data_IF_804144536622
#
_entry.id   IF_804144536622
#
_cell.length_a   1.000
_cell.length_b   1.000
_cell.length_c   1.000
_cell.angle_alpha   90.00
_cell.angle_beta   90.00
_cell.angle_gamma   90.00
#
_symmetry.space_group_name_H-M   'P 1'
#
loop_
_entity.id
_entity.type
_entity.pdbx_description
1 polymer ?
#
# COMPACT_ATOMS: atom_id res chain seq x y z
N UNK A 1 12.00 0.92 13.49
CA UNK A 1 11.74 1.60 12.43
C UNK A 1 12.60 3.53 12.65
N UNK A 2 13.19 3.73 11.69
CA UNK A 2 13.21 5.37 11.65
C UNK A 2 12.38 6.20 10.85
N UNK A 3 11.18 6.22 11.85
CA UNK A 3 10.31 7.38 11.42
C UNK A 3 10.34 8.36 9.67
N UNK A 4 11.36 8.68 9.69
CA UNK A 4 11.69 8.97 8.28
C UNK A 4 11.66 8.51 6.85
N UNK A 5 11.38 7.30 7.19
CA UNK A 5 11.48 6.63 5.95
C UNK A 5 9.86 6.21 5.33
N UNK A 6 8.99 5.99 6.26
CA UNK A 6 7.65 5.78 6.39
C UNK A 6 7.13 6.99 6.05
N UNK A 7 7.34 8.34 6.07
CA UNK A 7 6.75 9.53 5.27
C UNK A 7 6.92 9.26 4.07
N UNK A 8 8.36 9.12 3.83
CA UNK A 8 8.71 9.47 2.14
C UNK A 8 7.76 8.49 1.32
N UNK A 9 7.72 7.23 1.60
CA UNK A 9 6.78 6.08 1.20
C UNK A 9 5.50 6.25 1.21
N UNK A 10 4.72 6.87 1.87
CA UNK A 10 3.19 7.37 2.28
C UNK A 10 3.36 8.58 1.33
N UNK A 11 4.42 9.12 0.97
CA UNK A 11 4.06 10.23 -0.12
C UNK A 11 4.40 10.22 -1.44
N UNK A 12 4.62 8.81 -1.62
CA UNK A 12 5.32 8.12 -2.88
C UNK A 12 4.02 7.60 -3.40
N UNK A 13 2.40 7.09 -2.45
CA UNK A 13 1.35 6.69 -2.45
C UNK A 13 0.30 7.62 -2.54
N UNK A 14 0.52 8.72 -2.11
CA UNK A 14 -0.03 10.24 -2.39
C UNK A 14 -0.10 10.53 -4.05
N UNK A 15 1.25 10.79 -4.10
CA UNK A 15 1.56 11.07 -4.91
C UNK A 15 1.17 10.28 -6.69
N UNK A 16 0.92 8.86 -6.51
CA UNK A 16 0.42 8.24 -7.61
C UNK A 16 -1.18 8.81 -7.48
N UNK A 17 -1.94 8.95 -6.08
CA UNK A 17 -3.08 8.86 -5.83
C UNK A 17 -3.47 10.46 -6.88
N UNK A 18 -2.68 11.69 -6.60
CA UNK A 18 -2.60 12.75 -7.27
C UNK A 18 -2.81 12.62 -8.62
N UNK A 19 -1.91 11.76 -9.03
CA UNK A 19 -1.32 11.51 -11.01
C UNK A 19 -2.68 10.64 -11.25
N UNK A 20 -3.62 10.20 -10.49
CA UNK A 20 -5.20 9.69 -11.01
C UNK A 20 -6.18 11.22 -10.52
N UNK A 21 -5.56 12.49 -10.28
CA UNK A 21 -6.92 13.51 -9.42
C UNK A 21 -7.59 13.33 -8.49
N UNK A 22 -6.93 11.76 -7.88
CA UNK A 22 -7.59 11.19 -6.68
C UNK A 22 -6.89 11.76 -5.65
N UNK A 23 -7.80 11.87 -3.96
CA UNK A 23 -7.03 11.95 -2.93
C UNK A 23 -7.73 10.89 -1.89
N UNK A 24 -6.49 10.26 -0.87
CA UNK A 24 -6.69 9.15 -0.55
C UNK A 24 -7.53 9.57 1.00
N UNK A 25 -8.40 8.92 1.30
CA UNK A 25 -9.03 8.68 2.53
C UNK A 25 -8.63 8.40 3.75
N UNK A 26 -8.59 9.06 4.71
CA UNK A 26 -7.99 8.89 6.30
C UNK A 26 -7.62 7.42 6.21
N UNK A 27 -8.62 6.47 6.51
CA UNK A 27 -8.67 5.03 6.39
C UNK A 27 -7.49 4.39 5.42
N UNK A 28 -7.57 4.54 3.97
CA UNK A 28 -6.47 4.34 3.98
C UNK A 28 -4.49 4.39 3.98
N UNK A 29 -4.96 5.79 4.47
CA UNK A 29 -3.43 6.11 4.82
C UNK A 29 -2.98 5.46 6.35
N UNK A 30 -4.72 5.76 7.30
CA UNK A 30 -4.19 5.01 8.53
C UNK A 30 -3.98 3.46 8.05
N UNK A 31 -3.94 2.71 7.12
CA UNK A 31 -4.01 1.23 6.88
C UNK A 31 -2.36 1.01 6.58
N UNK A 32 -1.77 2.23 5.43
CA UNK A 32 -0.59 2.20 4.80
C UNK A 32 0.14 2.21 6.23
N UNK A 33 -0.04 3.11 6.43
CA UNK A 33 1.20 3.52 8.19
C UNK A 33 1.13 1.62 8.95
N UNK A 34 0.09 1.78 9.63
CA UNK A 34 0.02 0.20 9.98
C UNK A 34 0.90 -1.03 9.38
N UNK A 35 0.70 -0.98 7.90
CA UNK A 35 1.11 -2.51 7.49
C UNK A 35 2.51 -2.01 7.25
N UNK A 36 2.90 -0.53 7.17
CA UNK A 36 4.43 -0.18 7.04
C UNK A 36 5.18 -0.72 8.40
N UNK A 37 4.10 -0.92 9.56
CA UNK A 37 4.73 -0.85 11.09
C UNK A 37 4.79 -2.39 11.27
N UNK A 38 5.04 -3.12 10.11
CA UNK A 38 4.40 -4.69 10.71
C UNK A 38 3.45 -4.99 11.32
N UNK A 39 2.64 -4.65 11.14
CA UNK A 39 0.85 -4.47 11.94
C UNK A 39 -0.10 -5.24 11.34
N UNK A 40 -0.80 -6.53 11.42
CA UNK A 40 -1.87 -7.48 11.18
C UNK A 40 -3.10 -6.65 11.33
N UNK A 41 -3.86 -6.46 10.52
CA UNK A 41 -5.17 -5.78 10.59
C UNK A 41 -6.87 -5.98 10.02
N UNK A 42 -7.86 -5.28 10.29
CA UNK A 42 -8.84 -5.30 9.18
C UNK A 42 -9.20 -4.39 8.85
N UNK A 43 -9.64 -3.65 7.67
CA UNK A 43 -9.86 -3.06 7.07
C UNK A 43 -11.90 -3.10 6.68
N UNK A 44 -12.14 -1.98 7.38
CA UNK A 44 -14.01 -1.95 7.16
C UNK A 44 -14.17 -0.87 6.96
N UNK A 45 -14.77 -0.57 5.32
CA UNK A 45 -15.37 0.65 5.00
C UNK A 45 -16.40 0.28 3.95
N UNK A 46 -17.14 1.37 3.24
CA UNK A 46 -18.02 1.47 2.39
C UNK A 46 -17.76 0.69 1.40
N UNK A 47 -18.66 0.25 0.58
CA UNK A 47 -18.56 -0.16 -1.01
C UNK A 47 -17.92 1.30 -1.86
N UNK A 48 -17.50 0.73 -3.04
CA UNK A 48 -17.10 2.31 -3.58
C UNK A 48 -15.84 3.15 -2.78
N UNK A 49 -15.33 3.10 -2.07
CA UNK A 49 -14.79 3.85 -1.31
C UNK A 49 -13.12 3.41 -1.63
N UNK A 50 -12.56 2.85 -2.47
CA UNK A 50 -11.71 2.11 -2.96
C UNK A 50 -10.87 1.24 -1.92
N UNK A 51 -11.21 0.45 -1.21
CA UNK A 51 -10.91 -0.29 -0.18
C UNK A 51 -9.29 -1.46 -0.70
N UNK A 52 -9.76 -1.57 -1.67
CA UNK A 52 -8.33 -2.27 -2.76
C UNK A 52 -7.19 -1.57 -2.37
N UNK A 53 -7.29 -0.17 -2.71
CA UNK A 53 -5.89 0.79 -2.29
C UNK A 53 -5.30 0.71 -1.23
N UNK A 54 -6.18 0.49 -0.05
CA UNK A 54 -5.86 0.29 1.65
C UNK A 54 -4.74 -0.64 1.54
N UNK A 55 -4.68 -1.87 1.00
CA UNK A 55 -3.56 -3.15 0.91
C UNK A 55 -2.49 -3.08 -0.04
N UNK A 56 -3.41 -2.84 -1.26
CA UNK A 56 -2.04 -3.40 -2.25
C UNK A 56 -1.51 -2.09 -2.44
N UNK A 57 -1.35 -0.73 -2.27
CA UNK A 57 -0.39 0.63 -2.26
C UNK A 57 0.91 -0.12 -1.10
N UNK A 58 0.45 -0.36 0.36
CA UNK A 58 1.26 -1.17 1.19
C UNK A 58 2.29 -2.02 1.12
N UNK A 59 1.60 -2.86 -0.01
CA UNK A 59 2.50 -4.10 0.01
C UNK A 59 3.53 -3.80 -1.38
N UNK A 60 3.28 -2.42 -2.00
CA UNK A 60 4.14 -2.44 -3.26
C UNK A 60 5.16 -0.96 -2.51
N UNK A 61 4.61 -0.42 -1.97
CA UNK A 61 5.58 0.97 -0.89
C UNK A 61 6.68 -0.18 0.31
N UNK A 62 6.10 -1.53 0.97
CA UNK A 62 6.74 -2.55 1.28
C UNK A 62 8.03 -3.05 0.30
N UNK A 63 7.94 -3.43 -0.71
CA UNK A 63 8.63 -3.67 -1.83
C UNK A 63 9.36 -2.82 -2.25
N UNK A 64 9.51 -1.62 -2.55
CA UNK A 64 9.82 -0.22 -2.78
C UNK A 64 11.45 -0.02 -1.74
N UNK A 65 10.37 -0.38 -0.42
CA UNK A 65 11.32 0.04 0.78
C UNK A 65 13.06 -1.04 0.77
N UNK A 66 12.13 -2.33 0.17
CA UNK A 66 13.30 -3.44 0.57
C UNK A 66 13.82 -3.58 -0.36
N UNK A 67 14.16 -2.75 -1.85
CA UNK A 67 14.36 -2.30 -3.11
C UNK A 67 14.23 -1.57 -3.25
N UNK A 68 14.72 0.20 -2.90
CA UNK A 68 14.89 1.64 -3.43
C UNK A 68 15.74 2.05 -4.29
N UNK A 69 16.92 1.26 -5.26
CA UNK A 69 17.28 1.36 -6.29
C UNK A 69 17.07 0.31 -7.36
N UNK A 70 16.55 -0.28 -7.18
CA UNK A 70 15.81 -1.55 -7.89
C UNK A 70 14.31 -2.09 -7.82
N UNK A 71 13.47 -1.19 -7.93
CA UNK A 71 12.12 -1.38 -7.51
C UNK A 71 11.33 -1.75 -9.05
N UNK A 72 11.79 -1.89 -10.17
CA UNK A 72 11.31 -1.92 -11.44
C UNK A 72 12.02 -3.49 -11.76
N UNK A 73 12.50 -4.06 -10.66
CA UNK A 73 13.00 -5.68 -11.27
C UNK A 73 11.73 -6.75 -11.46
N UNK A 74 12.31 -8.25 -11.89
CA UNK A 74 11.06 -8.60 -12.62
C UNK A 74 11.11 -10.11 -12.31
N UNK A 75 12.52 -9.88 -11.19
CA UNK A 75 12.47 -11.97 -10.59
C UNK A 75 12.28 -11.56 -9.08
N UNK A 76 11.22 -11.19 -8.60
CA UNK A 76 10.44 -11.03 -7.09
C UNK A 76 10.42 -12.18 -6.57
N UNK A 77 9.89 -13.54 -7.18
CA UNK A 77 9.37 -14.41 -6.44
C UNK A 77 7.94 -14.38 -6.20
N UNK A 78 7.44 -14.85 -5.48
CA UNK A 78 6.10 -14.42 -4.73
C UNK A 78 6.25 -13.70 -3.43
N UNK A 79 4.99 -12.20 -3.34
CA UNK A 79 4.98 -11.41 -2.69
C UNK A 79 4.03 -11.01 -1.82
N UNK A 80 3.18 -11.67 -2.41
CA UNK A 80 1.62 -11.30 -1.82
C UNK A 80 0.21 -12.61 -2.18
N UNK A 81 -0.35 -12.76 -1.19
CA UNK A 81 -1.39 -14.15 -1.66
C UNK A 81 -2.55 -13.00 -1.66
N UNK A 82 -3.27 -13.03 -2.78
CA UNK A 82 -4.73 -12.29 -2.56
C UNK A 82 -5.92 -13.02 -2.55
N UNK A 83 -6.82 -13.33 -1.44
CA UNK A 83 -7.61 -14.35 -1.63
C UNK A 83 -9.11 -14.03 -1.12
N UNK A 84 -10.00 -14.01 -2.78
CA UNK A 84 -11.44 -13.69 -2.98
C UNK A 84 -12.32 -14.84 -2.80
N UNK A 85 -13.10 -14.77 -2.05
CA UNK A 85 -14.54 -16.16 -2.22
C UNK A 85 -14.80 -16.15 -3.28
N UNK A 86 -15.07 -15.41 -4.44
CA UNK A 86 -15.66 -15.47 -5.91
C UNK A 86 -14.43 -14.97 -6.60
N UNK A 87 -14.93 -15.47 -7.96
CA UNK A 87 -13.94 -15.67 -9.33
C UNK A 87 -15.31 -14.69 -10.44
N UNK A 88 -14.48 -13.27 -11.07
CA UNK A 88 -15.32 -12.73 -11.22
C UNK A 88 -15.25 -13.32 -12.93
#
# INVERSE_FOLDING_TARGET
MKKGNTEALLETAETWFAGRGWQPFAFQRATWRAYLAGEDGLVNAPTGSGKTYSLILPILLEFIQAHPEDYDRTDNGLRAIWITPIRA
#
